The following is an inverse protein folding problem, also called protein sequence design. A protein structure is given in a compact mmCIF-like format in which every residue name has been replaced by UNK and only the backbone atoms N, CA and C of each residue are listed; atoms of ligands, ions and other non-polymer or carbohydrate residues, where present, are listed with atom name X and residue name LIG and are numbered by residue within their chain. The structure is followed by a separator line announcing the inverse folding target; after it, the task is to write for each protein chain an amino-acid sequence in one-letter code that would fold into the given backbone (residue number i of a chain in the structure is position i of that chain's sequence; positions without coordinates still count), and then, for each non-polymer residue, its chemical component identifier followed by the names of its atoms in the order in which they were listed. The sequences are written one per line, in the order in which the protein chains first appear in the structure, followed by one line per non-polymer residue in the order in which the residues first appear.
data_IF_259169233414
#
_entry.id   IF_259169233414
#
_cell.length_a   1.000
_cell.length_b   1.000
_cell.length_c   1.000
_cell.angle_alpha   90.00
_cell.angle_beta   90.00
_cell.angle_gamma   90.00
#
_symmetry.space_group_name_H-M   'P 1'
#
loop_
_entity.id
_entity.type
_entity.pdbx_description
1 polymer ?
#
# COMPACT_ATOMS: atom_id res chain seq x y z
N UNK A 1 -15.98 -1.49 9.20
CA UNK A 1 -17.01 -2.07 7.77
C UNK A 1 -18.56 -1.65 8.31
N UNK A 2 -19.61 -2.37 7.51
CA UNK A 2 -20.72 -1.86 8.01
C UNK A 2 -21.18 -3.48 8.82
N UNK A 3 -21.21 -3.68 9.93
CA UNK A 3 -21.83 -4.85 11.08
C UNK A 3 -20.18 -5.49 11.36
N UNK A 4 -19.17 -4.93 11.90
CA UNK A 4 -17.95 -5.15 12.42
C UNK A 4 -18.12 -5.25 14.08
N UNK A 5 -17.75 -6.42 14.58
CA UNK A 5 -18.16 -6.91 15.97
C UNK A 5 -17.39 -5.95 16.62
N UNK A 6 -15.77 -5.63 16.54
CA UNK A 6 -14.48 -5.00 16.72
C UNK A 6 -15.04 -3.54 17.58
N UNK A 7 -14.53 -3.29 18.07
CA UNK A 7 -14.14 -1.44 18.67
C UNK A 7 -13.90 -1.17 17.73
N UNK A 8 -15.31 0.51 17.82
CA UNK A 8 -14.81 1.29 16.80
C UNK A 8 -13.06 1.95 16.51
N UNK A 9 -12.34 1.29 17.91
CA UNK A 9 -10.74 1.87 17.99
C UNK A 9 -10.22 0.75 17.25
N UNK A 10 -10.57 -0.35 17.04
CA UNK A 10 -10.17 -0.87 16.22
C UNK A 10 -10.33 -1.61 14.85
N UNK A 11 -9.48 -0.57 14.25
CA UNK A 11 -10.11 -0.72 12.78
C UNK A 11 -10.28 -2.11 11.73
N UNK A 12 -11.31 -2.92 11.44
CA UNK A 12 -10.89 -3.75 10.71
C UNK A 12 -10.44 -3.76 9.47
N UNK A 13 -10.86 -2.35 8.51
CA UNK A 13 -10.38 -1.88 7.42
C UNK A 13 -9.56 -1.18 7.00
N UNK A 14 -9.11 -1.00 5.75
CA UNK A 14 -8.00 -0.12 5.46
C UNK A 14 -8.61 0.54 4.43
N UNK A 15 -8.90 1.81 4.38
CA UNK A 15 -9.67 2.60 3.07
C UNK A 15 -8.55 3.05 2.42
N UNK A 16 -8.05 2.34 1.20
CA UNK A 16 -7.70 2.49 0.52
C UNK A 16 -7.91 3.65 -0.74
N UNK A 17 -7.73 4.68 -1.07
CA UNK A 17 -8.00 5.68 -2.17
C UNK A 17 -7.00 6.04 -3.40
N UNK A 18 -7.40 5.63 -3.94
CA UNK A 18 -6.39 6.45 -5.48
C UNK A 18 -5.97 7.99 -5.82
N UNK A 19 -6.46 9.01 -4.87
CA UNK A 19 -6.57 10.55 -5.61
C UNK A 19 -5.06 10.81 -5.39
N UNK A 20 -4.09 10.40 -4.86
CA UNK A 20 -2.80 10.50 -4.79
C UNK A 20 -2.02 10.33 -5.63
N UNK A 21 -2.71 9.30 -5.87
CA UNK A 21 -1.35 8.78 -7.00
C UNK A 21 -1.66 9.14 -8.38
N UNK A 22 -2.94 8.94 -8.95
CA UNK A 22 -2.84 9.13 -10.33
C UNK A 22 -2.71 11.64 -10.64
N UNK A 23 -3.24 11.78 -9.34
CA UNK A 23 -2.53 13.28 -9.33
C UNK A 23 -0.91 13.22 -9.65
N UNK A 24 -0.29 12.24 -9.37
CA UNK A 24 1.02 12.09 -9.53
C UNK A 24 1.67 12.06 -11.19
N UNK A 25 0.89 11.28 -11.96
CA UNK A 25 0.59 10.45 -13.29
C UNK A 25 0.95 9.20 -13.18
N UNK A 26 0.60 8.16 -11.98
CA UNK A 26 0.55 7.15 -11.93
C UNK A 26 -0.70 6.63 -12.42
N UNK A 27 -0.01 5.66 -13.55
CA UNK A 27 -0.94 4.82 -14.65
C UNK A 27 -1.19 3.17 -14.28
N UNK A 28 -2.38 2.64 -14.71
CA UNK A 28 -2.49 1.13 -14.55
C UNK A 28 -1.70 0.57 -13.79
N UNK A 29 0.19 0.20 -14.33
CA UNK A 29 0.88 -0.78 -14.69
C UNK A 29 1.63 -0.25 -12.97
N UNK A 30 1.64 0.68 -12.97
CA UNK A 30 2.08 1.05 -11.71
C UNK A 30 0.98 0.74 -10.16
N UNK A 31 0.26 1.25 -10.12
CA UNK A 31 -1.34 0.64 -9.70
C UNK A 31 -1.58 -0.84 -9.17
N UNK A 32 -1.35 -1.48 -10.25
CA UNK A 32 -1.46 -3.23 -9.97
C UNK A 32 0.04 -3.23 -9.67
N UNK A 33 1.18 -2.61 -9.48
CA UNK A 33 2.61 -2.86 -8.63
C UNK A 33 2.47 -2.74 -7.11
N UNK A 34 1.75 -1.71 -6.69
CA UNK A 34 1.33 -1.30 -5.60
C UNK A 34 0.44 -2.37 -4.87
N UNK A 35 -0.79 -2.62 -5.70
CA UNK A 35 -1.69 -3.89 -4.94
C UNK A 35 -1.10 -5.29 -5.06
N UNK A 36 0.32 -5.28 -5.98
CA UNK A 36 0.87 -6.41 -5.67
C UNK A 36 1.55 -6.31 -4.34
N UNK A 37 2.64 -5.35 -3.97
CA UNK A 37 3.15 -5.24 -2.77
C UNK A 37 2.37 -5.03 -1.77
N UNK A 38 1.11 -4.60 -1.79
CA UNK A 38 0.03 -4.94 -0.58
C UNK A 38 -0.16 -5.85 -0.44
N UNK A 39 -0.39 -6.60 -1.21
CA UNK A 39 -0.64 -8.09 -0.83
C UNK A 39 0.30 -9.01 -0.03
N UNK A 40 1.54 -8.53 -0.72
CA UNK A 40 2.77 -9.41 -0.53
C UNK A 40 3.14 -8.80 1.13
N UNK A 41 2.94 -7.86 1.61
CA UNK A 41 3.05 -7.69 2.89
C UNK A 41 1.98 -7.63 4.32
N UNK A 42 0.46 -8.00 3.71
CA UNK A 42 -0.28 -8.81 3.91
C UNK A 42 -0.08 -9.97 4.61
N UNK A 43 0.22 -10.88 3.30
CA UNK A 43 1.07 -12.15 3.29
C UNK A 43 1.90 -12.79 4.28
N UNK A 44 3.31 -11.59 4.27
CA UNK A 44 4.26 -11.51 5.70
C UNK A 44 4.08 -11.41 6.54
N UNK A 45 2.93 -10.42 7.19
CA UNK A 45 2.54 -10.26 8.32
C UNK A 45 1.40 -11.46 8.92
N UNK A 46 0.79 -12.26 8.02
CA UNK A 46 0.26 -13.22 8.47
C UNK A 46 0.49 -14.19 8.73
N UNK A 47 2.31 -14.81 7.50
CA UNK A 47 3.13 -15.66 8.37
C UNK A 47 4.23 -15.30 9.34
N UNK A 48 4.18 -13.90 9.93
CA UNK A 48 4.88 -13.67 10.85
C UNK A 48 6.54 -12.79 10.95
N UNK A 49 6.51 -12.75 9.48
CA UNK A 49 7.76 -12.41 8.73
C UNK A 49 7.85 -11.23 8.33
N UNK A 50 7.41 -9.60 8.61
CA UNK A 50 7.22 -9.08 7.71
C UNK A 50 7.99 -7.79 7.76
N UNK A 51 9.29 -7.55 8.16
CA UNK A 51 10.27 -7.17 8.35
C UNK A 51 11.19 -7.23 6.91
N UNK A 52 11.64 -8.02 6.36
CA UNK A 52 12.11 -8.09 5.26
C UNK A 52 11.49 -7.60 3.85
N UNK A 53 10.29 -7.93 4.22
CA UNK A 53 9.20 -7.62 2.72
C UNK A 53 9.00 -6.24 2.89
N UNK A 54 8.84 -5.70 4.08
CA UNK A 54 8.44 -4.37 4.46
C UNK A 54 8.96 -3.53 4.46
N UNK A 55 10.48 -3.71 4.19
CA UNK A 55 11.84 -3.39 3.66
C UNK A 55 11.85 -2.70 2.01
N UNK A 56 11.87 -4.56 1.76
CA UNK A 56 12.20 -4.36 -0.10
C UNK A 56 10.97 -3.74 -0.57
N UNK A 57 10.06 -3.73 0.13
CA UNK A 57 8.45 -2.95 -0.73
C UNK A 57 8.69 -1.69 -0.68
N UNK A 58 8.99 -0.71 0.39
CA UNK A 58 9.41 0.34 0.92
C UNK A 58 10.30 0.77 0.10
N UNK A 59 11.37 0.35 -0.29
CA UNK A 59 12.98 0.48 -1.33
C UNK A 59 12.05 1.00 -2.31
N UNK A 60 10.79 -0.25 -3.12
CA UNK A 60 10.45 -0.31 -4.38
C UNK A 60 9.25 1.10 -4.34
N UNK A 61 8.70 1.36 -3.36
CA UNK A 61 7.69 2.77 -3.36
C UNK A 61 8.39 3.89 -3.24
N UNK A 62 9.77 3.79 -2.58
CA UNK A 62 10.44 5.24 -2.89
C UNK A 62 11.22 5.49 -4.23
N UNK A 63 11.75 3.91 -4.93
CA UNK A 63 12.16 4.01 -5.76
C UNK A 63 10.63 5.07 -7.20
N UNK A 64 9.19 4.14 -6.80
CA UNK A 64 8.19 4.33 -7.32
C UNK A 64 8.18 5.96 -7.42
N UNK A 65 8.24 6.54 -6.46
CA UNK A 65 8.05 7.76 -6.02
C UNK A 65 8.96 8.58 -6.62
N UNK A 66 9.95 8.60 -6.79
CA UNK A 66 11.42 9.33 -7.19
C UNK A 66 10.96 9.41 -8.90
N UNK A 67 10.41 8.44 -9.60
CA UNK A 67 10.18 8.46 -11.15
C UNK A 67 9.04 9.34 -10.86
N UNK A 68 8.22 9.61 -10.20
CA UNK A 68 6.67 10.48 -10.16
C UNK A 68 6.67 11.85 -9.36
N UNK A 69 7.96 12.58 -9.31
CA UNK A 69 7.96 14.16 -8.59
C UNK A 69 6.62 14.62 -8.27
N UNK A 70 5.97 15.07 -7.17
CA UNK A 70 4.94 15.66 -6.65
C UNK A 70 5.04 17.43 -7.39
N UNK A 71 6.38 17.69 -6.97
CA UNK A 71 6.55 18.92 -7.90
C UNK A 71 7.95 19.39 -8.65
N UNK A 72 7.41 20.09 -9.54
CA UNK A 72 8.58 20.53 -10.20
C UNK A 72 8.36 22.52 -10.36
#
# INVERSE_FOLDING_TARGET
MPNDPRSPFVTSGLRIGPPVVTTRGFGVPECELLAGWLCDVLDALESGGSEQVAQRVREQVVELCRRHPVYR
#
